data_IF_589604161337
#
_entry.id   IF_589604161337
#
_cell.length_a   1.000
_cell.length_b   1.000
_cell.length_c   1.000
_cell.angle_alpha   90.00
_cell.angle_beta   90.00
_cell.angle_gamma   90.00
#
_symmetry.space_group_name_H-M   'P 1'
#
loop_
_entity.id
_entity.type
_entity.pdbx_description
1 polymer ?
#
# COMPACT_ATOMS: atom_id res chain seq x y z
N UNK A 1 -16.30 -37.77 3.45
CA UNK A 1 -15.86 -36.84 2.40
C UNK A 1 -15.70 -35.30 2.75
N UNK A 2 -14.30 -34.53 3.26
CA UNK A 2 -13.66 -33.49 3.31
C UNK A 2 -12.43 -33.13 2.89
N UNK A 3 -12.37 -33.24 1.26
CA UNK A 3 -10.98 -32.69 0.87
C UNK A 3 -11.45 -31.49 0.38
N UNK A 4 -10.02 -30.62 0.49
CA UNK A 4 -10.15 -29.33 -0.15
C UNK A 4 -10.80 -28.42 -0.25
N UNK A 5 -10.72 -27.34 0.54
CA UNK A 5 -10.96 -25.64 0.60
C UNK A 5 -9.48 -25.11 0.53
N UNK A 6 -8.85 -25.76 1.18
CA UNK A 6 -7.44 -24.94 2.17
C UNK A 6 -6.50 -24.66 1.18
N UNK A 7 -6.53 -25.21 -0.19
CA UNK A 7 -5.48 -25.16 -0.81
C UNK A 7 -5.38 -24.61 -2.29
N UNK A 8 -6.25 -23.42 -2.07
CA UNK A 8 -6.81 -22.58 -3.53
C UNK A 8 -5.99 -21.61 -3.92
N UNK A 9 -4.89 -21.13 -3.18
CA UNK A 9 -3.97 -20.23 -3.33
C UNK A 9 -2.86 -20.42 -3.43
N UNK A 10 -2.24 -21.59 -3.60
CA UNK A 10 -0.84 -22.21 -3.72
C UNK A 10 0.01 -22.41 -4.69
N UNK A 11 -1.18 -22.20 -6.02
CA UNK A 11 -0.86 -22.97 -7.42
C UNK A 11 -0.70 -21.86 -8.14
N UNK A 12 -0.97 -20.67 -7.78
CA UNK A 12 -2.26 -19.73 -8.38
C UNK A 12 -1.56 -18.42 -9.85
N UNK A 13 -0.45 -17.91 -9.42
CA UNK A 13 -0.11 -16.81 -10.18
C UNK A 13 1.69 -16.08 -10.32
N UNK A 14 2.08 -17.67 -10.95
CA UNK A 14 3.36 -16.96 -11.52
C UNK A 14 4.23 -16.94 -9.96
N UNK A 15 4.47 -17.60 -9.14
CA UNK A 15 4.82 -17.15 -8.02
C UNK A 15 5.26 -15.72 -7.46
N UNK A 16 4.66 -14.83 -7.74
CA UNK A 16 4.45 -13.12 -7.16
C UNK A 16 3.36 -12.66 -6.30
N UNK A 17 2.36 -14.26 -6.60
CA UNK A 17 1.29 -13.56 -5.55
C UNK A 17 0.84 -14.84 -4.99
N UNK A 18 1.10 -15.67 -4.33
CA UNK A 18 0.76 -16.47 -3.45
C UNK A 18 0.00 -16.04 -2.00
N UNK A 19 0.38 -14.86 -1.55
CA UNK A 19 -0.02 -14.63 -0.57
C UNK A 19 -1.57 -13.34 -0.77
N UNK A 20 -2.36 -13.22 -1.71
CA UNK A 20 -3.04 -12.45 -2.06
C UNK A 20 -4.71 -13.40 -1.51
N UNK A 21 -5.48 -12.57 -0.61
CA UNK A 21 -6.22 -13.76 0.84
C UNK A 21 -7.39 -12.84 0.66
N UNK A 22 -8.61 -13.20 0.48
CA UNK A 22 -9.90 -13.50 0.63
C UNK A 22 -10.24 -13.78 2.15
N UNK A 23 -10.57 -13.59 3.59
CA UNK A 23 -10.89 -14.60 4.32
C UNK A 23 -11.62 -13.71 5.85
N UNK A 24 -12.73 -15.06 6.30
CA UNK A 24 -13.07 -14.53 7.82
C UNK A 24 -12.37 -14.88 8.60
N UNK A 25 -11.66 -15.83 8.39
CA UNK A 25 -11.04 -16.44 9.54
C UNK A 25 -9.91 -15.67 9.85
N UNK A 26 -9.65 -15.58 11.30
CA UNK A 26 -8.53 -14.54 11.75
C UNK A 26 -7.36 -15.15 12.13
N UNK A 27 -7.48 -16.43 12.01
CA UNK A 27 -5.91 -17.21 12.06
C UNK A 27 -5.41 -17.36 11.01
N UNK A 28 -5.96 -16.51 9.64
CA UNK A 28 -5.39 -16.09 8.34
C UNK A 28 -4.78 -14.64 8.62
N UNK A 29 -5.02 -14.24 9.40
CA UNK A 29 -4.88 -12.86 9.42
C UNK A 29 -3.41 -12.92 9.80
N UNK A 30 -2.43 -11.45 9.22
CA UNK A 30 -1.20 -11.24 9.58
C UNK A 30 -1.17 -9.98 11.03
N UNK A 31 -2.44 -10.13 11.09
CA UNK A 31 -2.71 -9.25 12.47
C UNK A 31 -2.42 -10.01 13.78
N UNK A 32 -1.65 -10.28 14.66
CA UNK A 32 -1.12 -10.54 15.96
C UNK A 32 -1.07 -9.64 17.21
N UNK A 33 -1.47 -10.26 18.22
CA UNK A 33 -1.65 -9.49 19.69
C UNK A 33 -0.20 -9.03 20.05
N UNK A 34 1.28 -9.65 19.43
CA UNK A 34 2.70 -8.94 18.97
C UNK A 34 2.32 -7.66 17.96
N UNK A 35 3.01 -7.01 18.18
CA UNK A 35 3.61 -5.42 17.41
C UNK A 35 4.28 -6.08 16.04
N UNK A 36 4.05 -6.14 15.20
CA UNK A 36 4.88 -6.42 13.85
C UNK A 36 4.71 -5.74 12.91
N UNK A 37 5.61 -5.58 12.11
CA UNK A 37 5.29 -4.44 10.48
C UNK A 37 5.08 -5.62 9.97
N UNK A 38 4.02 -5.25 8.89
CA UNK A 38 3.05 -5.85 8.06
C UNK A 38 3.63 -6.51 7.04
N UNK A 39 4.01 -7.50 6.40
CA UNK A 39 4.98 -7.70 5.01
C UNK A 39 3.70 -7.51 3.65
N UNK A 40 2.36 -7.17 4.41
CA UNK A 40 0.84 -7.09 3.12
C UNK A 40 0.34 -5.61 3.63
N UNK A 41 -0.81 -5.19 2.73
CA UNK A 41 -1.61 -3.83 2.91
C UNK A 41 -2.99 -5.20 3.13
N UNK A 42 -4.06 -4.21 4.11
CA UNK A 42 -4.84 -5.01 4.65
C UNK A 42 -6.51 -4.23 4.78
N UNK A 43 -7.32 -4.95 3.73
CA UNK A 43 -8.43 -3.96 4.61
C UNK A 43 -9.35 -5.00 4.78
N UNK A 44 -10.10 -4.60 5.76
CA UNK A 44 -10.93 -5.29 6.48
C UNK A 44 -12.21 -4.99 6.96
N UNK A 45 -13.28 -5.52 7.46
CA UNK A 45 -14.70 -4.57 7.71
C UNK A 45 -14.80 -6.20 9.23
N UNK A 46 -15.09 -5.21 10.49
CA UNK A 46 -15.39 -6.00 11.26
C UNK A 46 -17.21 -6.15 11.21
N UNK A 47 -17.50 -7.56 11.34
CA UNK A 47 -18.56 -7.65 11.11
C UNK A 47 -19.62 -8.06 12.58
N UNK A 48 -18.91 -8.41 13.46
CA UNK A 48 -19.68 -8.60 15.26
C UNK A 48 -17.85 -8.41 15.94
N UNK A 49 -18.65 -8.41 16.99
CA UNK A 49 -17.58 -8.14 18.36
C UNK A 49 -16.59 -7.10 18.15
N UNK A 50 -15.69 -6.87 18.93
CA UNK A 50 -14.77 -5.79 18.85
C UNK A 50 -13.14 -5.93 19.03
N UNK A 51 -12.39 -5.22 18.04
CA UNK A 51 -10.78 -5.53 18.67
C UNK A 51 -10.36 -3.87 18.72
N UNK A 52 -8.61 -4.03 19.30
CA UNK A 52 -7.94 -2.90 19.84
C UNK A 52 -6.93 -2.87 18.48
N UNK A 53 -7.08 -2.05 17.38
CA UNK A 53 -6.15 -1.78 16.18
C UNK A 53 -5.20 -1.12 16.96
N UNK A 54 -3.66 -1.54 17.19
CA UNK A 54 -2.86 -0.32 17.13
C UNK A 54 -1.45 -0.17 15.86
N UNK A 55 -1.41 1.20 15.50
CA UNK A 55 -0.74 1.18 14.60
C UNK A 55 -0.20 2.34 14.79
N UNK A 56 1.39 2.21 15.00
CA UNK A 56 2.70 2.88 15.32
C UNK A 56 2.23 3.38 17.05
N UNK A 57 2.20 4.70 17.28
CA UNK A 57 1.81 5.15 18.24
C UNK A 57 0.14 5.38 18.16
N UNK A 58 -0.77 5.52 17.26
CA UNK A 58 -2.18 5.62 17.29
C UNK A 58 -2.55 3.95 17.76
N UNK A 59 -4.32 3.95 18.39
CA UNK A 59 -5.06 3.14 18.57
C UNK A 59 -6.28 3.37 18.37
N UNK A 60 -7.03 2.43 17.72
CA UNK A 60 -8.47 2.30 17.26
C UNK A 60 -9.18 1.26 17.95
N UNK A 61 -10.20 1.77 18.36
CA UNK A 61 -11.12 0.84 18.85
C UNK A 61 -12.03 -0.33 17.61
N UNK A 62 -11.91 -0.80 17.00
CA UNK A 62 -12.20 -1.47 16.05
C UNK A 62 -13.70 -1.73 16.10
N UNK A 63 -14.84 -1.29 15.73
CA UNK A 63 -16.00 -2.04 16.03
C UNK A 63 -16.98 -2.24 14.48
N UNK A 64 -17.92 -2.94 15.32
CA UNK A 64 -18.55 -3.87 14.20
C UNK A 64 -18.93 -2.59 12.81
N UNK A 65 -19.33 -3.02 11.67
CA UNK A 65 -19.18 -1.51 10.49
C UNK A 65 -18.47 -0.52 10.19
N UNK A 66 -16.90 -0.81 11.11
CA UNK A 66 -16.06 0.11 10.37
C UNK A 66 -14.95 -0.89 9.58
N UNK A 67 -14.54 -0.04 8.44
CA UNK A 67 -13.77 -0.42 7.83
C UNK A 67 -12.34 0.00 8.39
N UNK A 68 -11.24 -1.00 8.36
CA UNK A 68 -9.67 -1.09 8.40
C UNK A 68 -9.19 -0.52 7.12
N UNK A 69 -7.89 0.33 7.10
CA UNK A 69 -7.44 0.28 5.59
C UNK A 69 -5.59 0.65 6.19
N UNK A 70 -4.98 -0.35 5.99
CA UNK A 70 -3.37 -0.54 6.43
C UNK A 70 -2.56 -0.95 5.15
N UNK A 71 -1.32 0.12 5.34
CA UNK A 71 -0.39 -0.21 4.54
C UNK A 71 0.51 -1.44 4.81
N UNK A 72 1.52 -2.00 3.92
CA UNK A 72 2.60 -2.42 4.16
C UNK A 72 3.98 -1.63 4.96
N UNK A 73 4.73 -2.36 5.84
CA UNK A 73 5.64 -1.98 6.34
C UNK A 73 5.13 -0.78 7.53
N UNK A 74 4.03 -0.96 8.14
CA UNK A 74 3.61 -0.54 8.87
C UNK A 74 2.92 -1.32 10.57
N UNK A 75 3.95 -1.18 11.49
CA UNK A 75 4.17 -1.74 12.76
C UNK A 75 2.50 -1.46 13.47
N UNK A 76 2.03 -3.04 13.19
CA UNK A 76 0.63 -2.94 13.86
C UNK A 76 0.38 -4.76 14.57
N UNK A 77 -0.44 -4.08 15.13
CA UNK A 77 -1.17 -5.55 16.60
C UNK A 77 -2.51 -5.48 16.58
N UNK A 78 -3.20 -6.16 16.98
CA UNK A 78 -4.68 -6.53 16.95
C UNK A 78 -4.70 -7.33 18.56
N UNK A 79 -5.26 -5.97 19.47
CA UNK A 79 -4.93 -6.57 20.72
C UNK A 79 -6.97 -6.78 21.07
N UNK A 80 -6.96 -7.28 22.73
CA UNK A 80 -8.65 -7.34 23.03
C UNK A 80 -9.49 -7.93 22.29
N UNK A 81 -9.58 -8.91 21.57
CA UNK A 81 -10.04 -9.16 20.46
C UNK A 81 -11.37 -9.56 21.40
N UNK A 82 -12.75 -9.46 21.27
CA UNK A 82 -14.14 -10.02 21.92
C UNK A 82 -13.98 -11.40 21.57
N UNK A 83 -15.19 -12.56 21.98
CA UNK A 83 -14.88 -13.77 21.69
C UNK A 83 -15.82 -13.61 20.67
N UNK A 84 -17.08 -12.90 20.35
CA UNK A 84 -17.85 -12.99 19.40
C UNK A 84 -17.50 -12.54 17.54
N UNK A 85 -15.94 -12.19 18.16
CA UNK A 85 -15.62 -11.36 17.06
C UNK A 85 -15.01 -12.07 15.71
N UNK A 86 -15.16 -11.19 14.72
CA UNK A 86 -15.41 -12.10 13.00
C UNK A 86 -15.18 -10.48 12.30
N UNK A 87 -14.63 -10.64 11.37
CA UNK A 87 -13.97 -9.86 10.65
C UNK A 87 -13.82 -10.17 8.70
N UNK A 88 -14.14 -9.29 8.09
CA UNK A 88 -13.65 -9.66 6.86
C UNK A 88 -12.57 -9.43 6.12
N UNK A 89 -11.40 -10.02 5.83
CA UNK A 89 -10.04 -9.53 5.57
C UNK A 89 -9.91 -9.61 4.18
N UNK A 90 -9.47 -8.53 3.50
CA UNK A 90 -8.18 -8.81 2.00
C UNK A 90 -7.23 -8.30 2.54
N UNK A 91 -6.19 -9.38 2.82
CA UNK A 91 -4.87 -9.54 2.35
C UNK A 91 -3.77 -9.25 1.13
N UNK A 92 -3.23 -8.22 1.25
CA UNK A 92 -2.76 -7.41 -0.23
C UNK A 92 -1.09 -7.88 -0.08
N UNK A 93 -0.76 -8.72 -0.91
CA UNK A 93 1.05 -8.56 -1.29
C UNK A 93 1.04 -7.24 -1.71
N UNK A 94 2.74 -6.99 -1.22
CA UNK A 94 3.67 -5.91 -0.88
C UNK A 94 3.64 -5.37 -2.48
N UNK A 95 4.34 -6.05 -3.22
CA UNK A 95 3.92 -5.88 -4.49
C UNK A 95 2.72 -5.52 -5.25
N UNK A 96 1.25 -6.33 -5.19
CA UNK A 96 0.33 -5.86 -5.37
C UNK A 96 -0.13 -4.71 -4.91
N UNK A 97 -0.12 -4.02 -3.70
CA UNK A 97 -0.08 -2.89 -3.40
C UNK A 97 0.27 -1.88 -3.71
N UNK A 98 1.85 -2.13 -4.05
CA UNK A 98 2.32 -1.03 -5.50
C UNK A 98 2.17 -0.82 -5.82
N UNK A 99 1.75 -1.85 -7.07
CA UNK A 99 0.78 -1.52 -8.39
C UNK A 99 -0.20 -1.10 -8.46
N UNK A 100 -1.28 -1.47 -7.35
CA UNK A 100 -2.48 -0.61 -6.89
C UNK A 100 -2.13 1.01 -6.84
N UNK A 101 -1.42 1.42 -6.20
CA UNK A 101 -0.86 2.64 -6.32
C UNK A 101 -0.35 3.47 -7.42
N UNK A 102 0.95 2.48 -8.12
CA UNK A 102 1.25 2.84 -9.21
C UNK A 102 0.32 3.48 -10.06
N UNK A 103 -1.20 3.10 -9.76
CA UNK A 103 -2.25 3.19 -10.69
C UNK A 103 -2.77 4.62 -10.63
N UNK A 104 -2.70 5.00 -9.34
CA UNK A 104 -3.13 6.18 -8.94
C UNK A 104 -2.38 7.43 -9.80
N UNK A 105 -2.95 7.84 -10.54
CA UNK A 105 -2.42 9.24 -10.96
C UNK A 105 -2.15 10.22 -10.01
N UNK A 106 -0.61 10.78 -10.14
CA UNK A 106 -0.35 11.66 -9.19
C UNK A 106 -0.60 11.07 -7.82
N UNK A 107 0.19 10.53 -7.28
CA UNK A 107 0.11 9.89 -5.54
C UNK A 107 0.83 11.15 -4.90
N UNK A 108 0.17 11.61 -4.45
CA UNK A 108 0.36 12.68 -3.31
C UNK A 108 1.18 11.75 -2.48
N UNK A 109 2.24 11.66 -1.86
CA UNK A 109 3.29 11.25 -1.11
C UNK A 109 2.24 11.72 0.64
N UNK A 110 1.98 12.65 0.97
CA UNK A 110 1.20 12.99 2.32
C UNK A 110 0.20 11.47 2.33
N UNK A 111 -0.75 10.91 0.81
CA UNK A 111 -1.52 10.06 1.77
C UNK A 111 -0.66 8.71 2.23
N UNK A 112 0.49 8.37 2.17
CA UNK A 112 1.13 7.23 3.10
C UNK A 112 1.01 7.82 4.42
N UNK A 113 1.27 9.07 5.12
CA UNK A 113 0.61 9.17 5.75
C UNK A 113 -0.14 9.64 6.99
N UNK A 114 -0.82 9.94 6.28
CA UNK A 114 -2.60 10.10 6.50
C UNK A 114 -3.14 8.67 6.51
N UNK A 115 -3.07 7.35 5.99
CA UNK A 115 -3.28 6.71 5.88
C UNK A 115 -2.92 5.65 7.69
N UNK A 116 -1.44 6.53 8.16
CA UNK A 116 -1.46 6.30 9.39
C UNK A 116 -2.29 6.74 10.49
N UNK A 117 -2.48 8.04 10.36
CA UNK A 117 -4.24 8.49 11.71
C UNK A 117 -5.13 8.46 11.17
N UNK A 118 -5.48 8.17 9.84
CA UNK A 118 -6.87 7.76 9.33
C UNK A 118 -6.96 6.49 9.21
N UNK A 119 -6.56 5.31 9.47
CA UNK A 119 -6.61 4.09 8.64
C UNK A 119 -7.98 3.12 9.25
N UNK A 120 -8.81 4.13 9.86
CA UNK A 120 -10.12 3.45 10.38
C UNK A 120 -11.16 4.79 9.40
N UNK A 121 -12.45 3.84 8.78
CA UNK A 121 -13.41 4.56 8.30
C UNK A 121 -14.89 4.33 9.22
N UNK A 122 -15.21 5.00 9.53
CA UNK A 122 -17.07 4.48 10.16
C UNK A 122 -17.82 4.95 9.13
N UNK A 123 -18.46 3.37 8.69
CA UNK A 123 -18.81 3.30 7.35
C UNK A 123 -20.40 3.84 7.89
N UNK A 124 -21.17 4.66 8.60
CA UNK A 124 -22.09 4.62 9.26
C UNK A 124 -23.39 5.04 7.72
N UNK A 125 -23.56 5.39 6.76
CA UNK A 125 -23.77 4.96 5.24
C UNK A 125 -24.07 3.47 4.68
N UNK A 126 -24.92 2.73 4.94
CA UNK A 126 -25.00 1.49 4.05
C UNK A 126 -24.13 1.23 3.06
N UNK A 127 -24.08 2.64 2.34
CA UNK A 127 -23.52 2.66 0.77
C UNK A 127 -22.40 1.99 0.71
N UNK A 128 -21.43 2.32 1.94
CA UNK A 128 -19.73 1.98 2.07
C UNK A 128 -19.59 -0.01 2.77
N UNK A 129 -20.43 -0.34 3.57
CA UNK A 129 -20.46 -1.68 3.66
C UNK A 129 -20.76 -2.52 2.47
N UNK A 130 -22.09 -1.90 1.87
CA UNK A 130 -22.46 -3.08 0.99
C UNK A 130 -21.39 -2.66 -0.52
N UNK A 131 -20.51 -1.54 -0.77
CA UNK A 131 -19.59 -1.73 -1.62
C UNK A 131 -18.72 -2.35 -1.04
N UNK A 132 -17.74 -2.10 0.01
CA UNK A 132 -16.77 -3.01 0.09
C UNK A 132 -16.93 -4.96 0.05
N UNK A 133 -18.16 -5.11 0.38
CA UNK A 133 -19.05 -6.69 -0.09
C UNK A 133 -18.73 -6.80 -1.15
N UNK A 134 -19.82 -5.75 -1.99
CA UNK A 134 -19.63 -6.27 -3.45
C UNK A 134 -18.48 -6.33 -3.98
N UNK A 135 -17.26 -5.31 -3.41
CA UNK A 135 -16.01 -5.41 -4.04
C UNK A 135 -15.27 -6.77 -3.59
N UNK A 136 -15.82 -7.27 -2.76
CA UNK A 136 -14.86 -8.93 -1.92
C UNK A 136 -15.91 -9.80 -3.16
N UNK A 137 -17.33 -9.61 -3.41
CA UNK A 137 -17.58 -11.17 -4.18
C UNK A 137 -17.06 -10.91 -5.85
N UNK A 138 -17.31 -9.60 -6.20
CA UNK A 138 -16.67 -9.24 -7.51
C UNK A 138 -14.98 -9.89 -7.44
N UNK A 139 -14.05 -9.62 -6.60
CA UNK A 139 -12.95 -10.58 -6.60
C UNK A 139 -12.98 -11.90 -6.49
N UNK A 140 -14.05 -12.29 -5.43
CA UNK A 140 -14.17 -13.70 -5.57
C UNK A 140 -14.54 -14.49 -6.52
N UNK A 141 -15.50 -13.76 -7.28
CA UNK A 141 -16.11 -14.68 -8.15
C UNK A 141 -15.19 -14.75 -9.80
N UNK A 142 -14.03 -13.31 -9.58
CA UNK A 142 -13.42 -13.70 -10.70
C UNK A 142 -12.01 -14.79 -10.60
N UNK A 143 -11.97 -14.94 -9.00
CA UNK A 143 -10.80 -16.11 -8.09
C UNK A 143 -11.44 -17.76 -8.64
N UNK A 144 -13.02 -17.48 -8.34
CA UNK A 144 -13.52 -18.89 -8.41
C UNK A 144 -13.61 -19.19 -9.93
N UNK A 145 -13.72 -18.26 -11.28
CA UNK A 145 -13.56 -18.15 -12.40
C UNK A 145 -12.29 -18.76 -13.49
N UNK A 146 -11.46 -18.19 -12.64
CA UNK A 146 -9.72 -18.08 -13.23
C UNK A 146 -10.17 -19.84 -13.44
N UNK A 147 -9.05 -20.13 -14.80
CA UNK A 147 -9.14 -21.54 -15.42
C UNK A 147 -7.09 -21.87 -15.39
N UNK A 148 -5.98 -20.53 -14.76
CA UNK A 148 -4.88 -20.12 -15.62
C UNK A 148 -4.57 -19.71 -17.13
N UNK A 149 -5.14 -18.94 -17.38
CA UNK A 149 -5.35 -18.49 -18.43
C UNK A 149 -6.45 -16.94 -17.98
N UNK A 150 -5.93 -15.84 -18.02
CA UNK A 150 -6.66 -14.68 -17.74
C UNK A 150 -6.10 -13.47 -17.50
N UNK A 151 -6.86 -12.64 -17.55
CA UNK A 151 -6.52 -10.76 -16.85
C UNK A 151 -6.29 -10.86 -15.16
N UNK A 152 -6.57 -11.80 -14.25
CA UNK A 152 -6.87 -12.07 -13.16
C UNK A 152 -6.49 -11.00 -12.36
N UNK A 153 -5.13 -11.05 -12.72
CA UNK A 153 -4.36 -9.89 -11.95
C UNK A 153 -4.65 -8.07 -12.51
N UNK A 154 -4.89 -8.22 -13.35
CA UNK A 154 -4.88 -6.79 -13.75
C UNK A 154 -6.74 -6.33 -13.53
N UNK A 155 -7.48 -7.55 -13.22
CA UNK A 155 -9.32 -7.02 -12.55
C UNK A 155 -8.76 -6.57 -11.18
N UNK A 156 -8.03 -7.58 -10.45
CA UNK A 156 -8.08 -7.33 -8.96
C UNK A 156 -7.19 -5.72 -8.96
N UNK A 157 -6.28 -5.50 -9.64
CA UNK A 157 -5.61 -4.14 -9.85
C UNK A 157 -6.31 -3.32 -9.66
N UNK A 158 -7.91 -3.40 -10.70
CA UNK A 158 -8.38 -2.49 -11.12
C UNK A 158 -9.89 -2.13 -10.21
N UNK A 159 -10.09 -3.41 -9.57
CA UNK A 159 -11.03 -3.28 -8.27
C UNK A 159 -10.52 -3.00 -7.15
N UNK A 160 -8.90 -3.26 -6.93
CA UNK A 160 -8.64 -2.57 -5.74
C UNK A 160 -8.24 -1.10 -6.13
N UNK A 161 -7.98 -0.34 -6.76
CA UNK A 161 -7.56 0.67 -7.37
C UNK A 161 -8.59 1.51 -7.22
N UNK A 162 -9.92 1.34 -7.70
CA UNK A 162 -11.12 1.70 -7.48
C UNK A 162 -11.36 2.16 -5.86
N UNK A 163 -10.82 0.97 -5.28
CA UNK A 163 -11.12 1.10 -3.56
C UNK A 163 -10.33 2.14 -3.06
N UNK A 164 -8.91 2.08 -3.60
CA UNK A 164 -7.85 2.93 -3.54
C UNK A 164 -8.33 4.73 -3.46
N UNK A 165 -8.69 4.26 -4.55
CA UNK A 165 -8.83 6.28 -5.20
C UNK A 165 -10.09 6.65 -4.41
N UNK A 166 -11.28 5.65 -3.74
CA UNK A 166 -12.05 5.91 -2.80
C UNK A 166 -11.40 6.74 -1.46
N UNK A 167 -10.80 6.25 -1.36
CA UNK A 167 -9.18 6.05 -0.07
C UNK A 167 -9.02 7.47 -0.24
N UNK A 168 -8.43 7.61 -1.15
CA UNK A 168 -7.54 8.98 -2.06
C UNK A 168 -8.37 9.62 -2.07
N UNK A 169 -9.72 9.91 -2.32
CA UNK A 169 -10.79 11.19 -2.25
C UNK A 169 -10.96 11.94 -1.23
N UNK A 170 -11.35 10.98 -0.01
CA UNK A 170 -11.60 11.19 1.33
C UNK A 170 -10.33 11.64 1.87
N UNK A 171 -9.01 11.24 1.66
CA UNK A 171 -7.73 11.97 2.22
C UNK A 171 -7.71 13.46 1.68
N UNK A 172 -7.83 13.63 0.58
CA UNK A 172 -7.89 15.17 -0.35
C UNK A 172 -8.64 15.69 0.20
N UNK A 173 -10.36 15.23 0.42
CA UNK A 173 -11.26 16.05 1.25
C UNK A 173 -10.59 16.61 2.62
N UNK A 174 -10.10 15.81 3.12
CA UNK A 174 -9.77 15.75 4.87
C UNK A 174 -8.80 16.93 4.78
N UNK A 175 -7.69 16.05 4.02
CA UNK A 175 -7.04 17.68 4.08
C UNK A 175 -7.09 19.03 3.78
N UNK A 176 -8.15 19.47 3.07
CA UNK A 176 -8.24 20.79 2.84
C UNK A 176 -9.06 21.16 4.21
N UNK A 177 -9.41 20.58 4.84
CA UNK A 177 -9.81 20.97 6.24
C UNK A 177 -9.13 21.36 7.75
N UNK A 178 -8.09 20.48 7.89
CA UNK A 178 -7.12 20.39 8.86
C UNK A 178 -6.56 21.78 8.84
N UNK A 179 -6.10 22.60 10.20
CA UNK A 179 -5.67 23.76 9.91
C UNK A 179 -4.72 23.57 10.83
N UNK A 180 -3.40 24.16 10.60
CA UNK A 180 -1.94 24.05 10.83
C UNK A 180 -1.69 24.37 13.02
N UNK A 181 -1.66 23.30 13.54
CA UNK A 181 -0.97 23.78 14.88
C UNK A 181 0.14 22.82 15.13
N UNK A 182 0.82 23.31 16.42
CA UNK A 182 2.31 22.97 16.51
C UNK A 182 2.81 21.50 16.49
N UNK A 183 1.88 19.96 16.96
CA UNK A 183 2.25 18.92 16.42
C UNK A 183 2.55 18.43 15.36
N UNK A 184 2.21 19.55 14.17
CA UNK A 184 2.66 19.90 12.79
C UNK A 184 4.11 20.16 12.03
N UNK A 185 4.86 20.54 13.19
CA UNK A 185 6.13 20.90 12.69
C UNK A 185 6.75 19.87 12.00
N UNK A 186 6.91 18.81 12.84
CA UNK A 186 6.94 16.98 12.32
C UNK A 186 6.39 16.92 11.33
N UNK A 187 5.46 16.90 11.20
CA UNK A 187 4.69 16.40 9.46
C UNK A 187 4.40 17.19 8.82
N UNK A 188 4.51 18.46 8.78
CA UNK A 188 4.67 19.68 7.99
C UNK A 188 6.27 19.44 7.26
N UNK A 189 7.48 18.89 8.35
CA UNK A 189 8.57 18.33 7.60
C UNK A 189 8.83 17.01 6.69
N UNK A 190 8.17 16.39 7.27
CA UNK A 190 7.60 15.21 6.69
C UNK A 190 7.08 15.28 5.06
N UNK A 191 5.78 16.57 4.84
CA UNK A 191 5.49 16.66 3.66
C UNK A 191 5.97 17.75 2.97
N UNK A 192 6.56 18.50 3.65
CA UNK A 192 7.74 19.10 2.74
C UNK A 192 8.78 18.32 2.26
N UNK A 193 9.56 17.17 2.72
CA UNK A 193 10.29 16.18 2.48
C UNK A 193 9.46 15.57 1.16
N UNK A 194 8.44 14.95 1.40
CA UNK A 194 7.84 14.24 0.52
C UNK A 194 7.54 15.02 -0.71
N UNK A 195 6.79 16.91 -0.48
CA UNK A 195 6.60 17.32 -1.75
C UNK A 195 7.97 17.46 -2.51
N UNK A 196 9.10 17.74 -1.62
CA UNK A 196 10.11 18.01 -2.26
C UNK A 196 10.69 16.84 -3.06
N UNK A 197 10.11 15.33 -2.56
CA UNK A 197 10.64 14.19 -3.45
C UNK A 197 9.55 14.12 -4.71
N UNK A 198 8.78 14.39 -4.72
CA UNK A 198 7.82 14.35 -5.73
C UNK A 198 8.28 15.66 -6.84
N UNK A 199 8.78 16.19 -6.79
CA UNK A 199 9.39 17.28 -7.64
C UNK A 199 10.91 17.12 -8.04
N UNK A 200 11.62 16.23 -7.49
CA UNK A 200 12.83 16.93 -7.42
C UNK A 200 13.87 14.88 -7.70
N UNK A 201 12.80 14.14 -7.31
CA UNK A 201 13.81 12.89 -7.53
C UNK A 201 14.25 12.41 -8.34
N UNK A 202 13.83 12.98 -9.69
CA UNK A 202 14.30 12.87 -10.71
C UNK A 202 15.96 12.87 -11.01
N UNK A 203 16.20 14.49 -10.37
CA UNK A 203 17.60 14.57 -10.50
C UNK A 203 18.38 14.46 -9.06
N UNK A 204 17.64 14.18 -7.96
CA UNK A 204 18.09 13.96 -6.49
C UNK A 204 17.62 13.20 -5.69
N UNK A 205 18.59 11.92 -5.98
CA UNK A 205 18.34 10.39 -5.19
C UNK A 205 19.37 10.39 -4.04
N UNK A 206 19.67 11.37 -3.21
CA UNK A 206 20.11 11.00 -2.17
C UNK A 206 19.38 12.14 -1.35
N UNK A 207 18.90 11.33 0.01
CA UNK A 207 18.50 12.07 1.48
C UNK A 207 19.08 13.47 1.73
N UNK A 208 20.32 13.56 1.69
CA UNK A 208 21.13 14.76 1.81
C UNK A 208 20.54 15.58 1.23
N UNK A 209 20.62 16.24 -0.03
CA UNK A 209 19.88 17.13 -0.79
C UNK A 209 18.69 17.59 -0.03
N UNK A 210 17.74 16.40 0.70
CA UNK A 210 16.06 17.10 0.75
C UNK A 210 16.15 17.34 2.03
N UNK A 211 17.00 16.80 3.23
CA UNK A 211 17.61 17.77 4.42
C UNK A 211 18.36 18.58 4.74
N UNK A 212 19.17 18.70 3.21
CA UNK A 212 19.51 20.24 3.28
C UNK A 212 18.89 21.44 2.80
N UNK A 213 17.98 21.40 1.87
CA UNK A 213 16.41 22.42 1.26
C UNK A 213 15.58 22.52 2.57
N UNK A 214 15.59 21.38 3.46
CA UNK A 214 14.44 21.24 4.79
C UNK A 214 15.45 22.25 6.03
N UNK A 215 16.75 22.32 6.17
CA UNK A 215 17.70 23.06 6.82
C UNK A 215 17.48 21.76 8.02
N UNK A 216 17.61 20.96 8.06
CA UNK A 216 17.84 19.84 8.95
C UNK A 216 19.29 18.87 9.06
N UNK A 217 19.31 17.86 9.32
CA UNK A 217 20.25 16.64 9.72
C UNK A 217 19.37 15.57 8.82
N UNK A 218 20.10 14.64 7.84
CA UNK A 218 19.55 13.63 7.83
C UNK A 218 19.75 12.56 8.36
N UNK A 219 19.84 12.10 9.65
CA UNK A 219 19.45 12.02 10.90
C UNK A 219 18.55 11.92 11.42
N UNK A 220 18.20 13.73 11.75
CA UNK A 220 17.20 14.17 11.92
C UNK A 220 16.23 14.15 11.04
N UNK A 221 15.72 14.18 10.10
CA UNK A 221 14.88 13.36 9.02
C UNK A 221 14.48 12.05 8.76
N UNK A 222 15.43 11.29 9.07
CA UNK A 222 14.77 9.71 9.03
C UNK A 222 14.66 9.10 10.88
N UNK A 223 15.33 10.07 11.79
CA UNK A 223 14.49 10.01 12.80
C UNK A 223 12.82 10.09 12.89
N UNK A 224 12.50 11.46 12.37
CA UNK A 224 11.35 11.77 12.15
C UNK A 224 10.36 10.84 11.44
N UNK A 225 11.17 10.34 10.29
CA UNK A 225 9.91 9.33 9.38
C UNK A 225 10.14 8.28 10.00
N UNK A 226 11.04 7.98 10.79
CA UNK A 226 10.83 6.40 11.62
C UNK A 226 9.96 6.50 12.63
N UNK A 227 10.25 7.57 13.23
CA UNK A 227 8.86 8.27 14.04
C UNK A 227 7.15 8.22 13.70
N UNK A 228 7.19 8.89 13.03
CA UNK A 228 5.80 9.28 12.55
C UNK A 228 5.80 8.15 11.37
N UNK A 229 6.40 7.59 10.32
CA UNK A 229 6.29 6.66 9.15
C UNK A 229 6.61 5.44 9.83
N UNK A 230 7.37 4.85 10.42
CA UNK A 230 7.89 3.36 10.28
C UNK A 230 8.91 3.10 9.91
N UNK A 231 9.24 4.09 8.98
CA UNK A 231 10.26 3.81 7.71
C UNK A 231 10.93 5.27 7.63
N UNK A 232 12.18 4.78 7.53
CA UNK A 232 13.67 5.67 6.83
C UNK A 232 13.14 6.87 5.88
N UNK A 233 13.56 8.16 5.90
CA UNK A 233 13.79 8.95 4.66
C UNK A 233 14.44 8.57 3.02
N UNK A 234 15.22 7.69 3.74
CA UNK A 234 15.88 6.75 2.36
C UNK A 234 15.17 5.83 1.69
N UNK A 235 14.39 5.29 2.82
CA UNK A 235 13.29 4.09 2.46
C UNK A 235 11.90 4.53 1.59
N UNK A 236 11.65 5.64 2.05
CA UNK A 236 10.76 6.35 1.48
C UNK A 236 11.36 7.01 -0.04
N UNK A 237 12.11 7.49 0.57
CA UNK A 237 12.15 7.80 -1.11
C UNK A 237 12.69 6.70 -1.96
N UNK A 238 13.44 5.37 -1.91
CA UNK A 238 13.56 4.66 -2.67
C UNK A 238 11.95 4.16 -3.25
N UNK A 239 10.87 3.51 -2.20
CA UNK A 239 9.84 3.10 -2.48
C UNK A 239 9.06 4.09 -3.77
N UNK A 240 8.83 5.59 -3.55
CA UNK A 240 8.58 6.57 -3.95
C UNK A 240 8.89 6.68 -5.51
N UNK A 241 10.59 6.25 -5.89
CA UNK A 241 11.25 6.04 -7.09
C UNK A 241 10.93 4.97 -7.91
N UNK A 242 10.31 3.63 -7.45
CA UNK A 242 9.47 2.49 -7.44
C UNK A 242 8.61 2.26 -7.93
N UNK A 243 7.85 3.40 -6.86
CA UNK A 243 6.10 3.17 -7.34
C UNK A 243 6.30 4.34 -9.16
N UNK A 244 7.30 5.68 -9.12
CA UNK A 244 7.55 5.99 -10.54
C UNK A 244 7.85 5.30 -11.93
N UNK A 245 8.83 4.25 -11.41
CA UNK A 245 9.37 3.04 -12.57
C UNK A 245 8.00 2.23 -12.95
N UNK A 246 7.54 2.13 -11.58
CA UNK A 246 6.63 1.12 -12.15
C UNK A 246 5.14 1.63 -13.04
N UNK A 247 4.69 3.14 -12.61
CA UNK A 247 3.81 3.92 -13.46
C UNK A 247 4.34 3.98 -14.76
N UNK A 248 5.87 3.94 -15.34
CA UNK A 248 5.94 4.76 -16.34
C UNK A 248 6.13 3.05 -16.93
N UNK A 249 6.58 1.86 -16.55
CA UNK A 249 6.66 0.70 -16.69
C UNK A 249 5.23 -0.17 -17.98
N UNK A 250 3.91 0.79 -17.01
CA UNK A 250 2.82 0.64 -17.78
C UNK A 250 2.44 1.01 -19.07
N UNK A 251 3.20 2.06 -19.36
CA UNK A 251 3.38 2.57 -20.53
C UNK A 251 3.82 2.05 -21.74
N UNK A 252 3.24 1.25 -22.76
CA UNK A 252 3.67 0.33 -23.32
C UNK A 252 4.30 1.31 -24.70
N UNK A 253 4.07 2.72 -24.58
CA UNK A 253 4.80 3.40 -26.04
C UNK A 253 6.53 3.58 -25.57
N UNK A 254 7.14 3.59 -24.54
CA UNK A 254 8.05 3.44 -23.34
C UNK A 254 8.76 2.21 -23.63
N UNK A 255 10.54 2.72 -24.29
CA UNK A 255 11.22 1.96 -23.78
C UNK A 255 11.70 1.76 -22.32
N UNK A 256 12.40 0.72 -22.20
CA UNK A 256 13.07 0.49 -21.16
C UNK A 256 14.09 2.06 -20.83
N UNK A 257 15.33 1.82 -22.12
CA UNK A 257 16.55 3.00 -21.82
C UNK A 257 15.34 4.09 -22.00
N UNK A 258 14.25 4.50 -22.51
CA UNK A 258 13.45 6.05 -22.40
C UNK A 258 13.17 5.98 -20.89
N UNK A 259 12.72 4.44 -19.80
CA UNK A 259 12.31 5.24 -18.80
C UNK A 259 13.42 5.73 -18.12
N UNK A 260 14.39 4.90 -17.85
CA UNK A 260 15.53 5.28 -17.92
C UNK A 260 16.64 7.05 -17.70
N UNK A 261 16.16 7.15 -18.80
CA UNK A 261 16.50 8.93 -19.22
C UNK A 261 15.62 9.72 -18.43
N UNK A 262 13.79 9.38 -18.62
CA UNK A 262 12.99 9.75 -17.93
C UNK A 262 13.07 10.07 -16.18
N UNK A 263 13.87 8.81 -15.93
CA UNK A 263 13.72 8.97 -13.95
C UNK A 263 15.41 9.05 -13.60
N UNK A 264 16.24 9.90 -14.96
CA UNK A 264 17.43 10.60 -15.17
C UNK A 264 18.19 9.43 -14.09
N UNK A 265 18.59 8.07 -14.45
CA UNK A 265 19.69 6.86 -13.91
C UNK A 265 20.50 7.20 -15.01
N UNK A 266 21.88 6.89 -14.37
CA UNK A 266 22.98 7.07 -15.39
C UNK A 266 23.12 5.65 -16.59
N UNK A 267 22.00 5.21 -16.28
CA UNK A 267 21.91 3.62 -17.13
C UNK A 267 20.90 2.89 -17.02
N UNK A 268 20.58 2.18 -17.72
CA UNK A 268 19.81 1.12 -17.84
C UNK A 268 20.03 -0.03 -16.73
N UNK A 269 21.35 -0.79 -16.69
CA UNK A 269 21.85 -1.54 -16.04
C UNK A 269 21.62 -1.07 -14.60
N UNK A 270 21.84 0.11 -14.43
CA UNK A 270 21.85 1.15 -12.90
C UNK A 270 20.44 1.31 -12.46
N UNK A 271 19.69 1.71 -13.01
CA UNK A 271 18.32 1.17 -13.08
C UNK A 271 17.21 -0.11 -12.80
N UNK A 272 18.03 -0.80 -13.75
CA UNK A 272 17.56 -2.62 -13.58
C UNK A 272 18.23 -2.79 -12.25
N UNK A 273 18.77 -2.53 -11.51
CA UNK A 273 19.74 -2.90 -10.33
C UNK A 273 19.08 -2.41 -9.35
N UNK A 274 18.65 -1.48 -9.24
CA UNK A 274 17.91 -0.52 -8.18
C UNK A 274 16.61 -1.05 -8.46
N UNK A 275 15.96 -1.60 -9.23
CA UNK A 275 14.63 -1.92 -9.54
C UNK A 275 14.34 -3.23 -8.58
N UNK A 276 15.21 -3.97 -9.15
CA UNK A 276 15.27 -5.29 -8.82
C UNK A 276 15.57 -5.80 -7.58
N UNK A 277 16.66 -5.00 -6.58
CA UNK A 277 16.97 -5.07 -4.92
C UNK A 277 15.74 -4.86 -4.19
N UNK A 278 14.98 -4.26 -5.13
CA UNK A 278 13.23 -3.83 -4.67
C UNK A 278 12.27 -4.24 -4.55
N UNK A 279 12.17 -4.88 -6.15
CA UNK A 279 10.63 -5.62 -6.17
C UNK A 279 11.15 -7.11 -6.57
N UNK A 280 12.27 -7.66 -6.62
CA UNK A 280 12.74 -9.10 -6.55
C UNK A 280 12.89 -8.63 -8.30
N UNK A 281 12.38 -8.38 -9.30
CA UNK A 281 12.05 -8.48 -10.34
C UNK A 281 13.19 -7.25 -11.54
N UNK A 282 13.60 -7.93 -12.56
CA UNK A 282 13.86 -7.19 -13.76
C UNK A 282 12.77 -6.20 -14.18
N UNK A 283 13.45 -4.88 -15.06
CA UNK A 283 11.98 -4.22 -15.30
C UNK A 283 11.48 -5.15 -16.33
N UNK A 284 12.15 -5.68 -17.08
CA UNK A 284 11.99 -5.92 -18.47
C UNK A 284 10.81 -7.56 -18.03
N UNK A 285 11.36 -8.17 -16.88
CA UNK A 285 10.73 -9.37 -16.13
C UNK A 285 8.97 -9.08 -15.82
N UNK A 286 8.91 -7.40 -15.30
CA UNK A 286 8.07 -6.84 -14.56
C UNK A 286 6.95 -6.21 -15.88
N UNK A 287 7.31 -5.70 -16.87
CA UNK A 287 6.82 -5.30 -17.93
C UNK A 287 6.23 -6.37 -18.76
N UNK A 288 6.92 -7.77 -19.02
CA UNK A 288 6.61 -8.56 -19.20
C UNK A 288 5.58 -8.77 -18.96
N UNK A 289 5.38 -9.30 -17.32
CA UNK A 289 4.21 -9.58 -16.49
C UNK A 289 2.95 -8.72 -16.75
N UNK A 290 3.55 -7.17 -16.80
CA UNK A 290 2.16 -6.23 -17.26
C UNK A 290 1.39 -6.22 -18.88
N UNK A 291 2.24 -7.36 -19.80
CA UNK A 291 1.26 -7.23 -21.24
C UNK A 291 1.88 -8.65 -21.58
N UNK A 292 2.37 -9.87 -21.14
CA UNK A 292 1.82 -11.68 -21.49
C UNK A 292 1.44 -11.68 -20.98
N UNK A 293 0.06 -11.83 -22.00
CA UNK A 293 -0.77 -12.48 -22.58
C UNK A 293 -0.35 -13.75 -22.27
#
# INVERSE_FOLDING_TARGET
MQENRYNTCDRFLGGLEKDFIITEQIEDSPLTSEPSFLDYGIIAVCNRGSAIIHLLDNKHVWNKNELIFLFPRQLCSMRNVSEDFSAKFIIIPHVLHGDVLSSLRHFDPGFHFFVKDHFYYNIEDNNGIERFQSFCKLIENELERYRGNGLLRERIICYLGIFYMDVYDYYVKVRKKIPFRTSLRKEQLIYDFCSLVAENFKNHKNVGFYADKLNITTTYLSAIMNERCGISAKEFLSIYIVLEVKSLLRDSRLNIQEIAILTNFPSQSTLNRFFRQRTGMTLSQYRKHIFST
#
